data_IF_301136803005
#
_entry.id   IF_301136803005
#
_cell.length_a   1.000
_cell.length_b   1.000
_cell.length_c   1.000
_cell.angle_alpha   90.00
_cell.angle_beta   90.00
_cell.angle_gamma   90.00
#
_symmetry.space_group_name_H-M   'P 1'
#
loop_
_entity.id
_entity.type
_entity.pdbx_description
1 polymer ?
#
# COMPACT_ATOMS: atom_id res chain seq x y z
N UNK A 1 -12.44 -7.79 2.39
CA UNK A 1 -12.14 -7.97 1.24
C UNK A 1 -11.01 -6.92 1.13
N UNK A 2 -10.03 -7.61 0.22
CA UNK A 2 -8.61 -7.02 -0.63
C UNK A 2 -8.90 -6.08 -1.33
N UNK A 3 -8.59 -4.87 -1.14
CA UNK A 3 -8.35 -4.04 -2.79
C UNK A 3 -6.91 -3.38 -3.21
N UNK A 4 -7.02 -3.96 -4.04
CA UNK A 4 -5.09 -3.39 -4.87
C UNK A 4 -5.53 -3.00 -6.30
N UNK A 5 -4.59 -2.08 -6.53
CA UNK A 5 -4.72 -1.27 -7.61
C UNK A 5 -3.64 -2.47 -8.68
N UNK A 6 -3.49 -2.62 -9.74
CA UNK A 6 -2.30 -3.18 -10.92
C UNK A 6 -2.69 -4.66 -10.57
N UNK A 7 -2.76 -5.71 -11.08
CA UNK A 7 -2.85 -7.23 -10.66
C UNK A 7 -1.39 -7.73 -10.62
N UNK A 8 -0.51 -6.95 -12.01
CA UNK A 8 0.38 -7.65 -12.61
C UNK A 8 1.66 -7.36 -11.23
N UNK A 9 1.65 -6.56 -10.51
CA UNK A 9 3.10 -6.06 -9.31
C UNK A 9 2.76 -6.65 -8.02
N UNK A 10 1.79 -7.36 -7.78
CA UNK A 10 1.74 -7.43 -6.65
C UNK A 10 0.43 -9.41 -6.82
N UNK A 11 0.14 -9.65 -7.60
CA UNK A 11 -0.70 -11.07 -7.79
C UNK A 11 0.29 -11.90 -8.68
N UNK A 12 1.11 -12.63 -7.92
CA UNK A 12 1.58 -14.13 -8.33
C UNK A 12 0.69 -15.15 -8.74
N UNK A 13 0.46 -16.38 -8.61
CA UNK A 13 -0.58 -17.46 -8.53
C UNK A 13 -0.18 -18.11 -6.93
N UNK A 14 0.50 -18.29 -6.84
CA UNK A 14 1.06 -18.62 -5.07
C UNK A 14 0.25 -17.76 -4.41
N UNK A 15 0.41 -16.29 -4.39
CA UNK A 15 -0.57 -15.37 -3.65
C UNK A 15 -1.90 -15.10 -4.21
N UNK A 16 -2.45 -15.54 -5.23
CA UNK A 16 -3.81 -15.93 -5.29
C UNK A 16 -4.47 -17.24 -4.47
N UNK A 17 -3.65 -17.99 -4.41
CA UNK A 17 -3.81 -19.55 -3.64
C UNK A 17 -4.17 -18.92 -2.42
N UNK A 18 -3.04 -18.29 -1.95
CA UNK A 18 -3.19 -18.11 -0.47
C UNK A 18 -4.49 -17.05 -0.07
N UNK A 19 -4.77 -15.92 -0.79
CA UNK A 19 -6.00 -15.33 -0.38
C UNK A 19 -7.41 -16.53 -0.67
N UNK A 20 -7.11 -17.73 -1.75
CA UNK A 20 -8.46 -18.72 -1.42
C UNK A 20 -8.18 -19.21 -0.83
N UNK A 21 -7.54 -20.14 -0.08
CA UNK A 21 -7.43 -20.70 1.07
C UNK A 21 -7.64 -19.98 2.48
N UNK A 22 -7.23 -18.61 2.14
CA UNK A 22 -7.84 -18.08 3.56
C UNK A 22 -9.35 -17.55 3.67
N UNK A 23 -9.77 -17.90 1.96
CA UNK A 23 -11.64 -17.09 2.06
C UNK A 23 -11.14 -15.55 2.42
N UNK A 24 -10.46 -15.09 1.62
CA UNK A 24 -10.26 -13.68 1.51
C UNK A 24 -10.64 -13.33 -0.19
N UNK A 25 -11.81 -12.42 0.05
CA UNK A 25 -12.49 -12.00 -0.90
C UNK A 25 -10.80 -10.70 -1.83
N UNK A 26 -11.06 -10.55 -2.59
CA UNK A 26 -9.82 -9.67 -3.86
C UNK A 26 -10.54 -9.07 -5.08
N UNK A 27 -10.67 -7.43 -4.58
CA UNK A 27 -11.13 -6.77 -5.83
C UNK A 27 -9.90 -5.52 -6.23
N UNK A 28 -9.94 -5.73 -7.88
CA UNK A 28 -8.81 -5.15 -8.39
C UNK A 28 -9.20 -4.06 -8.69
N UNK A 29 -8.94 -2.98 -8.43
CA UNK A 29 -9.06 -1.91 -9.52
C UNK A 29 -8.65 -1.24 -10.30
N UNK A 30 -9.49 -0.56 -11.47
CA UNK A 30 -8.23 0.00 -12.73
C UNK A 30 -7.27 1.01 -11.74
N UNK A 31 -5.98 0.45 -12.51
CA UNK A 31 -4.89 2.02 -12.09
C UNK A 31 -5.11 3.18 -11.78
N UNK A 32 -5.24 3.86 -10.66
CA UNK A 32 -5.38 5.54 -10.56
C UNK A 32 -6.73 5.57 -10.29
N UNK A 33 -7.99 5.15 -10.31
CA UNK A 33 -9.17 5.32 -9.62
C UNK A 33 -8.67 6.30 -8.54
N UNK A 34 -8.78 7.43 -8.40
CA UNK A 34 -8.40 8.44 -7.35
C UNK A 34 -9.23 8.22 -6.23
N UNK A 35 -10.61 8.11 -6.65
CA UNK A 35 -11.06 7.80 -5.05
C UNK A 35 -11.03 6.47 -4.75
N UNK A 36 -10.61 5.53 -4.93
CA UNK A 36 -10.50 4.10 -4.24
C UNK A 36 -9.18 3.93 -3.50
N UNK A 37 -8.22 4.90 -4.03
CA UNK A 37 -7.04 4.54 -3.53
C UNK A 37 -6.33 6.09 -2.51
N UNK A 38 -7.86 6.78 -2.19
CA UNK A 38 -7.39 7.72 -1.74
C UNK A 38 -6.95 7.77 -0.04
N UNK A 39 -7.71 6.76 0.53
CA UNK A 39 -7.27 6.14 1.95
C UNK A 39 -5.86 5.67 2.24
N UNK A 40 -5.32 4.92 1.16
CA UNK A 40 -3.77 4.37 1.04
C UNK A 40 -3.26 5.55 0.83
N UNK A 41 -3.30 6.43 -0.03
CA UNK A 41 -2.47 7.30 -0.25
C UNK A 41 -2.71 8.72 0.75
N UNK A 42 -3.36 8.81 1.63
CA UNK A 42 -3.40 9.78 2.66
C UNK A 42 -2.27 9.08 4.06
N UNK A 43 -2.96 7.66 3.99
CA UNK A 43 -1.67 7.19 4.89
C UNK A 43 -0.59 7.25 4.68
N UNK A 44 -0.08 7.13 3.40
CA UNK A 44 1.22 6.97 3.26
C UNK A 44 1.85 8.61 2.92
N UNK A 45 1.49 9.19 2.91
CA UNK A 45 1.54 10.74 3.38
C UNK A 45 1.75 11.04 4.70
N UNK A 46 0.72 10.52 5.43
CA UNK A 46 1.00 10.69 7.25
C UNK A 46 2.50 9.67 7.56
N UNK A 47 2.23 8.37 6.94
CA UNK A 47 3.64 7.97 6.96
C UNK A 47 4.89 8.80 6.79
N UNK A 48 5.52 9.14 5.81
CA UNK A 48 6.21 9.68 5.19
C UNK A 48 6.38 10.70 5.91
N UNK A 49 5.80 11.59 6.12
CA UNK A 49 5.87 12.63 7.16
C UNK A 49 6.05 12.78 9.15
N UNK A 50 5.69 11.56 9.38
CA UNK A 50 6.22 11.17 10.64
C UNK A 50 7.28 10.41 10.82
N UNK A 51 7.70 9.67 9.51
CA UNK A 51 9.12 9.30 9.48
C UNK A 51 9.89 10.38 9.34
N UNK A 52 9.47 11.32 8.49
CA UNK A 52 10.47 12.38 8.75
C UNK A 52 10.99 13.18 9.93
N UNK A 53 9.70 13.72 10.63
CA UNK A 53 9.84 14.11 12.13
C UNK A 53 10.86 13.17 13.00
N UNK A 54 10.67 11.96 13.01
CA UNK A 54 11.61 10.77 13.84
C UNK A 54 12.86 10.90 13.38
N UNK A 55 12.91 10.87 11.79
CA UNK A 55 14.81 11.10 11.82
C UNK A 55 15.21 12.20 12.06
N UNK A 56 14.40 13.65 12.10
CA UNK A 56 14.65 15.09 12.69
C UNK A 56 15.05 14.98 14.21
N UNK A 57 14.17 14.51 15.07
CA UNK A 57 14.22 14.19 16.08
C UNK A 57 15.09 12.98 16.83
N UNK A 58 15.63 12.39 15.62
CA UNK A 58 16.88 11.61 15.83
C UNK A 58 18.34 11.74 15.55
N UNK A 59 18.00 13.68 14.96
CA UNK A 59 19.43 13.81 14.39
C UNK A 59 20.17 12.96 13.58
N UNK A 60 19.74 12.29 12.53
CA UNK A 60 20.02 11.40 11.50
C UNK A 60 19.86 12.56 10.30
N UNK A 61 21.08 12.18 9.57
CA UNK A 61 20.99 13.18 8.01
C UNK A 61 19.91 12.32 7.29
N UNK A 62 19.67 13.56 6.62
CA UNK A 62 18.61 13.86 5.47
C UNK A 62 19.06 13.08 4.27
N UNK A 63 19.30 11.66 4.13
CA UNK A 63 19.68 11.06 3.01
C UNK A 63 18.36 10.96 2.35
N UNK A 64 18.19 11.56 1.26
CA UNK A 64 17.04 12.16 0.06
C UNK A 64 18.00 11.24 -0.82
#
# INVERSE_FOLDING_TARGET
TLHSNERRRYFSFTFDYYLQDNSIQCQLTTAYSFQQNEVVQQKNKALFNTTKYMFYEANLPKSY
#
